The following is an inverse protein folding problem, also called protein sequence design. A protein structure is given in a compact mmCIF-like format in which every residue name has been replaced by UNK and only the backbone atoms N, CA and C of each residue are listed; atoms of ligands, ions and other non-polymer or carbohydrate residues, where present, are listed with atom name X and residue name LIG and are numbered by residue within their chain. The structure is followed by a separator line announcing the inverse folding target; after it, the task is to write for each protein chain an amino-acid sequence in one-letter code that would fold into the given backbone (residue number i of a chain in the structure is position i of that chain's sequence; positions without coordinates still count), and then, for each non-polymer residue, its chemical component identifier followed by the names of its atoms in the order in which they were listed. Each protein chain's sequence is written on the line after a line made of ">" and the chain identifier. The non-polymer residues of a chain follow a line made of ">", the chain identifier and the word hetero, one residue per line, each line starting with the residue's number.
data_IF_862954295176
#
_entry.id   IF_862954295176
#
_cell.length_a   1.000
_cell.length_b   1.000
_cell.length_c   1.000
_cell.angle_alpha   90.00
_cell.angle_beta   90.00
_cell.angle_gamma   90.00
#
_symmetry.space_group_name_H-M   'P 1'
#
loop_
_entity.id
_entity.type
_entity.pdbx_description
1 polymer ?
#
# COMPACT_ATOMS: atom_id res chain seq x y z
N UNK A 1 -22.69 -37.77 5.97
CA UNK A 1 -22.20 -36.26 5.96
C UNK A 1 -23.46 -35.36 6.31
N UNK A 2 -22.76 -34.23 7.80
CA UNK A 2 -23.33 -33.88 8.15
C UNK A 2 -23.24 -32.26 7.92
N UNK A 3 -23.09 -32.05 6.45
CA UNK A 3 -23.48 -30.88 5.68
C UNK A 3 -24.49 -30.74 4.71
N UNK A 4 -25.30 -30.17 4.79
CA UNK A 4 -26.24 -29.85 2.96
C UNK A 4 -25.47 -29.40 1.96
N UNK A 5 -24.56 -28.85 1.94
CA UNK A 5 -23.58 -28.21 0.83
C UNK A 5 -22.02 -29.24 1.34
N UNK A 6 -21.59 -29.55 0.40
CA UNK A 6 -20.32 -30.26 0.19
C UNK A 6 -19.41 -29.25 0.44
N UNK A 7 -18.55 -29.67 1.41
CA UNK A 7 -17.46 -28.83 1.72
C UNK A 7 -16.76 -28.94 0.18
N UNK A 8 -16.16 -27.39 0.22
CA UNK A 8 -14.93 -27.07 -1.21
C UNK A 8 -13.48 -27.98 -0.80
N UNK A 9 -12.82 -28.46 0.25
CA UNK A 9 -11.92 -29.22 0.47
C UNK A 9 -11.80 -30.39 1.71
N UNK A 10 -11.77 -31.46 1.88
CA UNK A 10 -11.69 -31.95 2.99
C UNK A 10 -10.03 -32.13 2.88
N UNK A 11 -8.76 -31.40 2.16
CA UNK A 11 -7.08 -31.37 2.90
C UNK A 11 -6.83 -30.13 2.98
N UNK A 12 -6.16 -30.04 4.46
CA UNK A 12 -5.10 -29.20 4.67
C UNK A 12 -4.54 -28.00 3.77
N UNK A 13 -5.28 -26.84 3.71
CA UNK A 13 -4.18 -25.90 2.61
C UNK A 13 -2.82 -26.31 2.85
N UNK A 14 -2.10 -26.33 4.21
CA UNK A 14 -0.71 -26.26 4.11
C UNK A 14 -0.03 -27.87 3.77
N UNK A 15 -1.17 -28.75 3.57
CA UNK A 15 -0.62 -29.69 2.90
C UNK A 15 -0.68 -29.98 1.37
N UNK A 16 -1.49 -28.64 0.88
CA UNK A 16 -1.51 -28.90 -0.19
C UNK A 16 -0.30 -27.27 -0.97
N UNK A 17 -0.01 -26.67 0.27
CA UNK A 17 1.06 -25.78 -0.02
C UNK A 17 2.17 -25.54 1.58
N UNK A 18 2.70 -26.77 1.11
CA UNK A 18 3.96 -26.71 2.40
C UNK A 18 4.74 -25.16 2.49
N UNK A 19 4.58 -24.99 4.07
CA UNK A 19 5.55 -23.31 3.75
C UNK A 19 6.87 -23.55 3.72
N UNK A 20 7.40 -24.82 3.88
CA UNK A 20 8.85 -25.22 3.28
C UNK A 20 8.89 -24.76 2.17
N UNK A 21 7.86 -25.41 1.21
CA UNK A 21 8.15 -25.08 -0.34
C UNK A 21 8.65 -23.58 -0.54
N UNK A 22 8.32 -22.51 0.13
CA UNK A 22 8.28 -21.24 -0.11
C UNK A 22 9.47 -20.81 -0.10
N UNK A 23 10.57 -21.21 -1.33
CA UNK A 23 11.85 -20.82 -1.45
C UNK A 23 11.84 -19.73 -2.31
N UNK A 24 10.83 -19.55 -3.39
CA UNK A 24 11.11 -18.34 -4.38
C UNK A 24 9.97 -17.31 -4.50
N UNK A 25 10.59 -16.19 -4.92
CA UNK A 25 8.85 -15.37 -4.68
C UNK A 25 8.04 -15.91 -6.11
N UNK A 26 8.40 -16.65 -6.77
CA UNK A 26 7.17 -16.98 -7.93
C UNK A 26 6.40 -18.12 -7.49
N UNK A 27 7.00 -18.71 -6.57
CA UNK A 27 5.87 -19.75 -5.61
C UNK A 27 5.34 -19.17 -4.40
N UNK A 28 5.99 -17.96 -3.71
CA UNK A 28 5.07 -16.95 -2.48
C UNK A 28 4.16 -16.35 -3.29
N UNK A 29 4.25 -15.62 -4.09
CA UNK A 29 2.97 -15.33 -4.98
C UNK A 29 1.98 -16.31 -5.60
N UNK A 30 2.73 -17.58 -6.13
CA UNK A 30 1.21 -18.71 -6.38
C UNK A 30 0.45 -19.13 -5.06
N UNK A 31 1.45 -18.69 -3.82
CA UNK A 31 0.43 -19.28 -2.56
C UNK A 31 -0.24 -18.14 -1.87
N UNK A 32 -0.08 -17.14 -2.69
CA UNK A 32 -1.08 -15.99 -1.94
C UNK A 32 -2.14 -15.95 -2.85
N UNK A 33 -2.13 -15.97 -4.53
CA UNK A 33 -3.30 -16.46 -5.26
C UNK A 33 -4.18 -17.29 -5.20
N UNK A 34 -3.36 -18.48 -4.34
CA UNK A 34 -4.48 -19.75 -4.09
C UNK A 34 -4.57 -19.73 -2.75
N UNK A 35 -3.94 -18.55 -1.71
CA UNK A 35 -5.18 -18.59 -0.44
C UNK A 35 -6.23 -17.81 -0.95
N UNK A 36 -6.39 -16.57 -1.75
CA UNK A 36 -7.37 -15.16 -2.24
C UNK A 36 -8.18 -16.60 -3.15
N UNK A 37 -8.38 -17.41 -3.29
CA UNK A 37 -9.08 -18.27 -4.10
C UNK A 37 -9.71 -19.58 -3.27
N UNK A 38 -8.93 -19.63 -1.98
CA UNK A 38 -9.52 -20.48 -1.04
C UNK A 38 -10.50 -19.90 -0.29
N UNK A 39 -9.90 -18.61 0.29
CA UNK A 39 -10.89 -17.49 1.39
C UNK A 39 -12.27 -17.57 0.33
N UNK A 40 -12.08 -17.31 -1.21
CA UNK A 40 -13.28 -17.39 -2.08
C UNK A 40 -14.51 -18.26 -2.44
N UNK A 41 -13.65 -19.41 -1.97
CA UNK A 41 -14.36 -20.28 -2.50
C UNK A 41 -15.23 -20.93 -0.73
N UNK A 42 -14.54 -20.60 0.30
CA UNK A 42 -15.02 -21.13 1.63
C UNK A 42 -16.08 -20.55 2.67
N UNK A 43 -15.96 -19.11 2.15
CA UNK A 43 -16.90 -17.77 1.66
C UNK A 43 -18.10 -17.90 1.13
N UNK A 44 -18.09 -18.21 -0.37
CA UNK A 44 -19.29 -18.91 -0.70
C UNK A 44 -19.90 -20.31 -0.45
N UNK A 45 -19.02 -21.71 -0.31
CA UNK A 45 -19.75 -22.49 0.74
C UNK A 45 -20.59 -22.39 2.02
N UNK A 46 -20.35 -21.15 2.69
CA UNK A 46 -20.70 -20.73 3.67
C UNK A 46 -21.73 -19.60 3.68
N UNK A 47 -22.03 -19.08 2.36
CA UNK A 47 -23.33 -18.54 2.01
C UNK A 47 -24.11 -19.83 1.71
N UNK A 48 -24.03 -20.41 1.09
CA UNK A 48 -24.84 -21.65 0.80
C UNK A 48 -25.53 -22.93 1.92
N UNK A 49 -24.51 -22.98 2.21
CA UNK A 49 -24.42 -23.95 3.65
C UNK A 49 -25.62 -23.26 4.57
N UNK A 50 -25.55 -21.64 5.14
CA UNK A 50 -26.26 -20.74 6.13
C UNK A 50 -27.56 -20.79 5.05
N UNK A 51 -27.92 -20.58 4.05
CA UNK A 51 -29.23 -20.03 3.45
C UNK A 51 -30.06 -22.08 3.78
N UNK A 52 -29.04 -22.81 3.56
CA UNK A 52 -30.22 -24.57 3.88
C UNK A 52 -30.11 -24.84 5.19
N UNK A 53 -29.04 -24.22 6.25
CA UNK A 53 -29.44 -24.09 8.13
C UNK A 53 -30.83 -23.46 8.11
N UNK A 54 -31.23 -22.86 7.48
CA UNK A 54 -32.72 -21.72 7.67
C UNK A 54 -33.89 -23.17 7.57
N UNK A 55 -33.92 -23.97 6.73
CA UNK A 55 -34.41 -25.37 6.56
C UNK A 55 -34.14 -26.33 7.40
N UNK A 56 -33.17 -26.56 8.08
CA UNK A 56 -33.33 -27.53 9.29
C UNK A 56 -33.52 -26.88 10.65
N UNK A 57 -34.13 -28.03 11.72
CA UNK A 57 -34.57 -27.67 12.88
C UNK A 57 -34.00 -27.19 14.16
N UNK A 58 -33.22 -27.65 13.89
CA UNK A 58 -31.39 -26.79 14.91
C UNK A 58 -30.34 -25.70 13.99
N UNK A 59 -31.66 -24.80 13.88
CA UNK A 59 -31.14 -23.42 12.84
C UNK A 59 -29.40 -22.87 13.67
N UNK A 60 -29.52 -22.64 14.68
CA UNK A 60 -28.37 -22.08 15.55
C UNK A 60 -27.43 -22.94 16.18
N UNK A 61 -27.33 -23.93 15.60
CA UNK A 61 -26.29 -25.08 16.10
C UNK A 61 -25.38 -25.36 14.35
N UNK A 62 -26.71 -25.11 13.22
CA UNK A 62 -26.21 -25.16 12.08
C UNK A 62 -25.36 -24.35 11.74
N UNK A 63 -25.55 -23.28 12.25
CA UNK A 63 -24.84 -22.06 11.58
C UNK A 63 -23.26 -21.70 12.10
N UNK A 64 -23.42 -22.04 13.70
CA UNK A 64 -22.61 -22.00 14.65
C UNK A 64 -21.12 -23.06 13.85
N UNK A 65 -22.05 -23.95 13.26
CA UNK A 65 -20.91 -25.17 12.71
C UNK A 65 -20.38 -24.54 11.81
N UNK A 66 -21.13 -24.27 10.44
CA UNK A 66 -20.90 -23.76 9.39
C UNK A 66 -19.84 -23.14 9.45
N UNK A 67 -20.26 -21.31 10.48
CA UNK A 67 -19.24 -20.43 10.79
C UNK A 67 -17.63 -20.89 11.56
N UNK A 68 -17.45 -21.97 12.17
CA UNK A 68 -16.76 -22.78 12.72
C UNK A 68 -15.64 -23.42 11.75
N UNK A 69 -16.24 -23.96 10.48
CA UNK A 69 -15.44 -25.23 9.98
C UNK A 69 -15.08 -23.64 8.71
N UNK A 70 -15.60 -23.09 8.27
CA UNK A 70 -15.10 -21.76 7.25
C UNK A 70 -14.21 -20.81 8.13
N UNK A 71 -14.04 -20.42 9.18
CA UNK A 71 -13.50 -19.88 10.36
C UNK A 71 -12.20 -20.53 10.10
N UNK A 72 -11.76 -22.10 10.62
CA UNK A 72 -10.89 -22.91 10.94
C UNK A 72 -10.00 -22.80 9.55
N UNK A 73 -10.49 -23.05 8.40
CA UNK A 73 -9.77 -23.41 7.05
C UNK A 73 -9.09 -22.36 6.36
N UNK A 74 -10.29 -20.99 6.54
CA UNK A 74 -9.38 -19.96 6.80
C UNK A 74 -8.27 -19.62 7.12
N UNK A 75 -8.55 -20.05 8.50
CA UNK A 75 -7.21 -19.16 9.37
C UNK A 75 -5.91 -20.19 9.23
N UNK A 76 -6.21 -21.38 9.00
CA UNK A 76 -5.21 -22.58 8.34
C UNK A 76 -4.86 -21.63 7.20
N UNK A 77 -5.10 -21.41 6.26
CA UNK A 77 -4.91 -21.24 5.12
C UNK A 77 -3.79 -19.57 5.22
N UNK A 78 -4.54 -19.00 6.15
CA UNK A 78 -3.94 -17.43 6.14
C UNK A 78 -2.60 -17.66 7.02
N UNK A 79 -1.99 -19.02 7.89
CA UNK A 79 -1.07 -19.41 8.32
C UNK A 79 0.12 -18.93 7.28
N UNK A 80 -0.51 -20.41 6.06
CA UNK A 80 0.67 -20.38 4.71
C UNK A 80 1.04 -18.68 4.34
N UNK A 81 -0.17 -17.85 3.65
CA UNK A 81 -0.12 -17.04 3.36
C UNK A 81 0.70 -15.86 3.96
N UNK A 82 0.53 -16.24 5.13
CA UNK A 82 1.63 -15.38 5.80
C UNK A 82 2.61 -15.26 5.75
N UNK A 83 3.38 -16.52 5.57
CA UNK A 83 4.74 -17.10 5.49
C UNK A 83 4.87 -16.50 3.94
N UNK A 84 4.47 -16.51 2.73
CA UNK A 84 4.88 -16.41 2.05
C UNK A 84 4.63 -14.40 1.54
N UNK A 85 3.89 -14.46 2.13
CA UNK A 85 3.88 -12.52 2.30
C UNK A 85 5.05 -11.95 2.90
N UNK A 86 5.44 -12.53 4.05
CA UNK A 86 6.57 -12.38 4.39
C UNK A 86 7.81 -12.59 4.18
N UNK A 87 7.93 -13.60 3.29
CA UNK A 87 8.74 -14.22 2.31
C UNK A 87 9.14 -12.75 1.16
N UNK A 88 8.23 -12.81 0.11
CA UNK A 88 8.36 -11.69 -0.45
C UNK A 88 8.64 -10.18 0.20
N UNK A 89 8.52 -10.10 1.44
CA UNK A 89 8.92 -8.46 2.42
C UNK A 89 10.20 -9.11 2.36
N UNK A 90 10.79 -9.56 2.97
CA UNK A 90 12.19 -10.00 2.94
C UNK A 90 12.80 -9.79 1.95
N UNK A 91 12.63 -10.49 0.75
CA UNK A 91 13.40 -10.20 -0.52
C UNK A 91 13.22 -8.80 -1.20
N UNK A 92 12.09 -7.87 -1.06
CA UNK A 92 11.97 -6.81 -1.45
C UNK A 92 12.73 -6.01 -0.84
N UNK A 93 13.14 -5.80 0.62
CA UNK A 93 13.90 -4.97 1.62
C UNK A 93 15.56 -5.64 1.19
N UNK A 94 15.35 -7.02 1.08
CA UNK A 94 17.08 -7.46 0.69
C UNK A 94 17.80 -6.56 -0.89
N UNK A 95 16.29 -6.55 -1.70
CA UNK A 95 17.14 -5.98 -2.65
C UNK A 95 16.94 -4.52 -2.37
N UNK A 96 15.92 -3.75 -2.26
CA UNK A 96 15.77 -2.30 -1.45
C UNK A 96 17.78 -1.63 -1.23
N UNK A 97 18.37 -2.74 0.10
CA UNK A 97 19.38 -2.69 0.42
C UNK A 97 20.24 -2.60 -0.72
N UNK A 98 20.72 -3.95 -1.33
CA UNK A 98 21.79 -3.75 -2.66
C UNK A 98 20.97 -2.61 -4.04
N UNK A 99 20.28 -2.09 -4.13
CA UNK A 99 20.10 -0.93 -5.19
C UNK A 99 20.80 0.33 -4.58
N UNK A 100 20.28 0.61 -3.23
CA UNK A 100 20.71 1.69 -2.29
C UNK A 100 22.10 1.59 -2.53
N UNK A 101 23.43 0.00 -2.23
CA UNK A 101 24.38 0.14 -2.29
C UNK A 101 25.30 0.21 -3.02
N UNK A 102 24.51 -0.08 -4.73
CA UNK A 102 24.73 0.22 -5.73
C UNK A 102 24.32 1.65 -6.54
N UNK A 103 23.88 2.22 -5.78
CA UNK A 103 23.64 3.77 -6.19
C UNK A 103 24.80 4.80 -5.28
N UNK A 104 24.72 4.09 -4.26
CA UNK A 104 25.91 5.07 -3.24
C UNK A 104 27.31 4.62 -4.04
N UNK A 105 27.99 3.45 -4.67
CA UNK A 105 28.85 3.04 -5.40
C UNK A 105 28.97 4.03 -6.64
N UNK A 106 27.95 4.01 -7.15
CA UNK A 106 27.81 4.58 -8.54
C UNK A 106 28.20 6.62 -8.45
N UNK A 107 27.55 6.75 -7.05
CA UNK A 107 28.12 8.57 -6.92
C UNK A 107 29.03 8.89 -6.51
N UNK A 108 29.42 7.48 -5.61
CA UNK A 108 31.33 8.05 -5.07
C UNK A 108 32.24 7.75 -6.03
N UNK A 109 32.04 6.88 -7.33
CA UNK A 109 32.45 6.87 -8.52
C UNK A 109 32.39 7.79 -9.36
N UNK A 110 31.15 8.57 -9.56
CA UNK A 110 30.89 9.82 -9.97
C UNK A 110 31.76 10.97 -9.35
N UNK A 111 31.66 11.30 -7.95
CA UNK A 111 32.49 12.24 -7.13
C UNK A 111 34.03 12.28 -7.23
N UNK A 112 34.62 10.77 -7.23
CA UNK A 112 35.88 10.73 -7.51
C UNK A 112 36.41 11.09 -9.12
N UNK A 113 35.80 10.48 -10.46
CA UNK A 113 35.46 11.58 -11.56
C UNK A 113 35.87 12.93 -11.30
N UNK A 114 35.24 13.43 -11.01
CA UNK A 114 35.05 15.05 -10.82
C UNK A 114 36.15 15.60 -9.97
N UNK A 115 37.10 14.97 -8.81
CA UNK A 115 37.51 15.42 -7.70
C UNK A 115 39.01 15.22 -8.82
N UNK A 116 39.19 13.99 -9.59
CA UNK A 116 40.29 13.95 -10.42
C UNK A 116 40.05 14.45 -12.11
N UNK A 117 39.54 14.91 -12.03
CA UNK A 117 39.21 16.13 -13.11
C UNK A 117 40.55 17.72 -12.65
N UNK A 118 41.25 18.06 -13.55
CA UNK A 118 42.18 19.34 -13.31
C UNK A 118 41.31 20.17 -12.62
N UNK A 119 41.29 21.25 -11.78
CA UNK A 119 39.65 22.38 -11.79
C UNK A 119 40.06 23.11 -12.91
N UNK A 120 39.32 22.86 -13.73
CA UNK A 120 39.37 23.76 -15.24
C UNK A 120 39.13 24.94 -14.41
N UNK A 121 40.37 25.67 -15.08
CA UNK A 121 40.98 27.42 -14.00
C UNK A 121 39.94 27.97 -14.84
N UNK A 122 39.36 28.83 -14.18
CA UNK A 122 38.04 29.32 -14.29
C UNK A 122 38.23 30.56 -15.10
N UNK A 123 38.31 30.32 -16.86
CA UNK A 123 38.15 31.38 -18.02
C UNK A 123 37.18 32.22 -17.28
N UNK A 124 37.59 33.34 -17.18
CA UNK A 124 36.52 34.78 -17.41
C UNK A 124 36.05 35.05 -16.22
N UNK A 125 36.31 36.09 -15.34
CA UNK A 125 35.67 36.27 -14.61
C UNK A 125 34.21 37.04 -14.98
N UNK A 126 32.72 35.85 -14.25
CA UNK A 126 31.69 35.98 -14.57
C UNK A 126 31.81 37.66 -14.20
N UNK A 127 31.09 38.57 -15.08
CA UNK A 127 30.29 39.55 -15.17
C UNK A 127 29.81 39.88 -14.23
N UNK A 128 30.41 40.03 -12.80
CA UNK A 128 29.68 40.48 -11.31
C UNK A 128 28.74 40.89 -11.64
N UNK A 129 26.98 40.59 -11.68
CA UNK A 129 25.57 40.78 -11.59
C UNK A 129 26.17 41.54 -10.69
N UNK A 130 25.86 43.31 -10.93
CA UNK A 130 25.81 44.41 -10.10
C UNK A 130 24.65 43.86 -9.09
N UNK A 131 24.70 43.30 -7.60
CA UNK A 131 24.21 42.72 -6.87
C UNK A 131 23.82 44.12 -6.10
N UNK A 132 22.96 45.13 -6.94
CA UNK A 132 22.40 46.30 -6.01
C UNK A 132 22.12 45.59 -4.79
N UNK A 133 22.63 46.48 -3.57
CA UNK A 133 21.75 46.11 -2.65
C UNK A 133 20.48 45.92 -2.24
N UNK A 134 19.60 45.17 -1.73
CA UNK A 134 18.34 44.77 -1.97
C UNK A 134 17.72 45.97 -0.94
N UNK A 135 17.04 47.46 -1.13
CA UNK A 135 16.47 48.11 0.15
C UNK A 135 15.38 47.17 1.05
N UNK A 136 15.95 47.55 2.51
CA UNK A 136 15.85 46.63 3.53
C UNK A 136 14.01 46.67 3.48
N UNK A 137 13.64 46.03 3.38
CA UNK A 137 11.74 45.09 3.29
C UNK A 137 11.75 44.49 1.75
N UNK A 138 12.55 44.19 1.30
CA UNK A 138 11.63 43.58 0.28
C UNK A 138 11.68 41.97 0.38
N UNK A 139 11.24 41.29 1.30
CA UNK A 139 11.72 40.45 2.22
C UNK A 139 10.30 39.20 0.67
N UNK A 140 10.51 38.23 0.75
CA UNK A 140 9.30 36.98 0.13
C UNK A 140 8.45 37.07 0.29
N UNK A 141 7.65 36.67 -0.96
CA UNK A 141 6.08 36.62 -0.02
C UNK A 141 5.57 36.15 0.95
N UNK A 142 6.56 35.35 1.37
CA UNK A 142 6.32 34.32 2.52
C UNK A 142 6.46 35.24 3.91
N UNK A 143 7.32 36.39 3.84
CA UNK A 143 7.79 37.51 4.51
C UNK A 143 6.72 38.40 5.00
N UNK A 144 5.81 38.71 4.03
CA UNK A 144 4.49 39.81 4.19
C UNK A 144 3.87 39.36 5.22
N UNK A 145 3.73 40.42 6.06
CA UNK A 145 2.17 40.41 6.96
C UNK A 145 1.25 40.44 6.21
N UNK A 146 0.18 39.82 5.92
CA UNK A 146 -1.02 39.93 5.46
C UNK A 146 -1.62 41.25 6.06
N UNK A 147 -2.60 42.34 5.10
CA UNK A 147 -3.03 43.21 6.11
C UNK A 147 -4.66 42.41 6.09
N UNK A 148 -5.07 43.08 7.07
CA UNK A 148 -6.62 42.44 7.83
C UNK A 148 -7.53 42.19 6.64
N UNK A 149 -7.78 43.18 5.66
CA UNK A 149 -8.56 43.33 4.44
C UNK A 149 -8.08 41.70 3.68
N UNK A 150 -6.65 41.81 3.16
CA UNK A 150 -6.46 40.30 2.34
C UNK A 150 -6.46 39.24 3.33
N UNK A 151 -6.31 39.33 4.84
CA UNK A 151 -6.64 37.99 5.82
C UNK A 151 -8.15 37.86 5.35
N UNK A 152 -9.48 38.65 5.27
CA UNK A 152 -10.53 38.02 5.07
C UNK A 152 -10.74 37.97 3.59
N UNK A 153 -9.90 38.25 3.05
CA UNK A 153 -10.63 38.01 1.44
C UNK A 153 -9.79 36.53 1.24
N UNK A 154 -8.53 36.13 1.66
CA UNK A 154 -8.18 34.70 1.62
C UNK A 154 -9.18 33.82 1.80
N UNK A 155 -9.47 33.95 3.64
CA UNK A 155 -10.64 33.48 4.11
C UNK A 155 -11.84 33.03 3.70
N UNK A 156 -12.30 34.29 2.78
CA UNK A 156 -13.54 34.11 2.02
C UNK A 156 -13.46 32.90 1.18
N UNK A 157 -12.19 33.23 -0.09
CA UNK A 157 -11.94 32.50 -0.69
C UNK A 157 -11.25 31.15 -0.36
N UNK A 158 -10.86 30.39 0.68
CA UNK A 158 -10.92 29.44 1.29
C UNK A 158 -12.52 28.92 1.64
N UNK A 159 -13.32 29.54 1.75
CA UNK A 159 -14.48 29.04 2.34
C UNK A 159 -15.36 28.45 1.19
N UNK A 160 -15.29 29.63 -0.27
CA UNK A 160 -15.96 29.20 -1.59
C UNK A 160 -14.91 27.96 -1.93
N UNK A 161 -13.92 27.68 -2.08
CA UNK A 161 -13.15 26.09 -2.24
C UNK A 161 -13.80 25.00 -1.36
N UNK A 162 -14.14 25.13 -0.25
CA UNK A 162 -14.88 24.42 0.42
C UNK A 162 -16.11 23.99 -0.29
N UNK A 163 -16.61 25.02 -0.22
CA UNK A 163 -18.36 24.82 -0.79
C UNK A 163 -17.84 24.07 -2.20
N UNK A 164 -17.39 24.49 -3.20
CA UNK A 164 -17.24 23.74 -4.25
C UNK A 164 -16.97 22.52 -4.23
N UNK A 165 -15.89 21.91 -3.42
CA UNK A 165 -15.11 21.25 -2.70
C UNK A 165 -16.51 19.60 -2.53
N UNK A 166 -17.52 20.35 -1.55
CA UNK A 166 -18.60 19.23 -1.32
C UNK A 166 -19.66 19.65 -2.11
N UNK A 167 -20.12 20.48 -3.02
CA UNK A 167 -20.98 20.33 -4.11
C UNK A 167 -20.57 18.91 -4.82
N UNK A 168 -19.01 19.23 -5.26
CA UNK A 168 -18.64 18.24 -6.60
C UNK A 168 -18.53 16.60 -5.38
N UNK A 169 -18.59 16.71 -4.53
CA UNK A 169 -18.52 15.17 -3.76
C UNK A 169 -19.92 14.97 -3.68
N UNK A 170 -21.08 15.70 -3.32
CA UNK A 170 -22.16 15.41 -3.43
C UNK A 170 -22.91 15.22 -4.53
N UNK A 171 -22.47 16.01 -5.75
CA UNK A 171 -22.71 15.12 -6.98
C UNK A 171 -22.26 13.62 -7.30
N UNK A 172 -21.03 13.03 -6.47
CA UNK A 172 -20.49 12.15 -7.25
C UNK A 172 -20.92 10.70 -6.46
N UNK A 173 -21.63 11.34 -5.48
CA UNK A 173 -22.36 10.30 -4.35
C UNK A 173 -23.74 9.88 -5.16
N UNK A 174 -24.45 11.18 -5.75
CA UNK A 174 -25.84 11.35 -6.42
C UNK A 174 -25.49 10.66 -7.91
N UNK A 175 -24.29 10.07 -8.46
CA UNK A 175 -24.57 8.95 -9.48
C UNK A 175 -24.19 8.06 -9.63
#
# INVERSE_FOLDING_TARGET
>A
NAWAVEPPSTVPFAKRYDPASITTASRAREVIAAYDNEKRVWENWYKEETAQCYRNFFVTYCLDKAKSERTEHINEARRVWLVARDFLRKERSEQAVKDRKAAEAKQAAKNAKMDAQPARVAKAPSKTRDVTPRKPGEGHAADRVLTPEEEKANAEAYAMKQQEREQRIAEQESK
#
